data_IF_342267470040
#
_entry.id   IF_342267470040
#
_cell.length_a   1.000
_cell.length_b   1.000
_cell.length_c   1.000
_cell.angle_alpha   90.00
_cell.angle_beta   90.00
_cell.angle_gamma   90.00
#
_symmetry.space_group_name_H-M   'P 1'
#
loop_
_entity.id
_entity.type
_entity.pdbx_description
1 polymer ?
#
# COMPACT_ATOMS: atom_id res chain seq x y z
N UNK A 1 19.35 15.83 25.30
CA UNK A 1 18.48 15.24 25.03
C UNK A 1 17.83 14.37 26.24
N UNK A 2 16.75 15.60 26.29
CA UNK A 2 15.62 14.62 27.27
C UNK A 2 14.59 15.69 27.76
N UNK A 3 13.53 16.31 26.63
CA UNK A 3 12.66 16.88 26.75
C UNK A 3 11.63 16.31 27.05
N UNK A 4 10.53 16.61 28.11
CA UNK A 4 9.43 15.91 29.14
C UNK A 4 8.79 15.29 27.34
N UNK A 5 8.58 16.88 26.07
CA UNK A 5 7.83 16.09 25.18
C UNK A 5 8.26 14.95 24.45
N UNK A 6 9.46 14.57 24.41
CA UNK A 6 10.25 12.89 23.88
C UNK A 6 9.80 12.02 24.99
N UNK A 7 9.49 12.31 26.27
CA UNK A 7 9.13 11.48 26.73
C UNK A 7 7.50 11.13 26.68
N UNK A 8 7.40 12.07 26.12
CA UNK A 8 5.19 11.80 26.20
C UNK A 8 5.50 11.05 24.78
N UNK A 9 5.94 11.43 23.68
CA UNK A 9 6.17 10.90 22.60
C UNK A 9 6.50 9.07 22.55
N UNK A 10 7.17 8.83 23.23
CA UNK A 10 7.98 7.70 23.65
C UNK A 10 6.57 6.51 24.59
N UNK A 11 5.84 7.38 25.59
CA UNK A 11 4.86 7.11 26.23
C UNK A 11 3.65 6.52 25.30
N UNK A 12 3.39 7.47 24.12
CA UNK A 12 2.62 7.33 23.01
C UNK A 12 2.42 6.46 22.03
N UNK A 13 4.01 5.97 22.17
CA UNK A 13 4.16 4.84 20.99
C UNK A 13 3.90 3.54 22.00
N UNK A 14 4.79 3.70 23.56
CA UNK A 14 4.30 2.44 24.21
C UNK A 14 3.17 1.82 24.21
N UNK A 15 1.92 2.58 24.43
CA UNK A 15 0.65 2.49 24.91
C UNK A 15 0.03 2.03 23.71
N UNK A 16 0.55 2.61 22.47
CA UNK A 16 -0.23 2.01 21.35
C UNK A 16 0.09 0.78 20.93
N UNK A 17 1.71 0.63 21.20
CA UNK A 17 1.95 -0.89 21.08
C UNK A 17 1.35 -2.44 22.03
N UNK A 18 0.82 -1.79 23.03
CA UNK A 18 0.32 -2.13 24.59
C UNK A 18 -1.05 -2.75 23.64
N UNK A 19 -2.42 -1.59 23.62
CA UNK A 19 -3.27 -1.17 22.87
C UNK A 19 -3.86 -2.21 21.66
N UNK A 20 -3.09 -2.63 21.02
CA UNK A 20 -2.81 -3.87 19.90
C UNK A 20 -2.09 -5.29 20.38
N UNK A 21 -1.81 -5.55 21.49
CA UNK A 21 -1.46 -6.89 22.30
C UNK A 21 -1.77 -8.07 21.31
N UNK A 22 -2.58 -7.68 20.91
CA UNK A 22 -3.04 -8.67 19.85
C UNK A 22 -2.32 -9.35 19.09
N UNK A 23 -1.53 -10.65 18.86
CA UNK A 23 -0.46 -11.05 17.70
C UNK A 23 -0.63 -11.33 16.77
N UNK A 24 -1.75 -10.92 15.74
CA UNK A 24 -2.13 -10.50 14.85
C UNK A 24 -2.23 -9.24 14.46
N UNK A 25 -2.76 -8.35 15.25
CA UNK A 25 -2.78 -6.70 15.07
C UNK A 25 -1.47 -6.51 14.85
N UNK A 26 -0.36 -7.07 16.14
CA UNK A 26 0.59 -5.94 16.18
C UNK A 26 1.45 -6.40 14.56
N UNK A 27 0.94 -7.20 14.08
CA UNK A 27 1.76 -7.37 12.97
C UNK A 27 1.75 -6.17 11.78
N UNK A 28 0.71 -6.10 12.02
CA UNK A 28 0.08 -4.92 10.65
C UNK A 28 0.00 -3.16 11.62
N UNK A 29 0.71 -3.28 12.71
CA UNK A 29 0.25 -2.03 13.39
C UNK A 29 1.39 -0.51 12.82
N UNK A 30 1.62 -1.07 11.36
CA UNK A 30 2.18 0.05 10.56
C UNK A 30 1.20 0.47 10.05
N UNK A 31 0.06 0.04 9.57
CA UNK A 31 -1.04 0.31 9.21
C UNK A 31 -1.77 1.81 9.98
N UNK A 32 -1.88 1.26 11.01
CA UNK A 32 -2.67 2.01 12.47
C UNK A 32 -2.05 3.66 12.57
N UNK A 33 -0.99 2.98 12.64
CA UNK A 33 0.36 4.09 13.02
C UNK A 33 0.10 5.33 11.57
N UNK A 34 -0.28 4.88 10.28
CA UNK A 34 -0.61 5.64 9.60
C UNK A 34 -1.50 6.11 9.63
N UNK A 35 -2.59 6.09 10.38
CA UNK A 35 -3.52 6.52 10.46
C UNK A 35 -3.77 7.16 11.11
N UNK A 36 -3.46 7.33 12.44
CA UNK A 36 -2.85 8.40 13.52
C UNK A 36 -1.97 9.23 12.94
N UNK A 37 -1.18 9.37 11.86
CA UNK A 37 -0.35 9.94 11.45
C UNK A 37 -1.46 10.84 10.52
N UNK A 38 -2.76 10.58 10.22
CA UNK A 38 -3.56 11.29 9.15
C UNK A 38 -4.25 11.95 10.61
N UNK A 39 -4.60 11.31 11.31
CA UNK A 39 -5.77 12.19 12.44
C UNK A 39 -5.58 13.47 12.47
N UNK A 40 -6.54 14.94 12.69
CA UNK A 40 -5.96 15.74 12.85
C UNK A 40 -6.36 16.14 14.12
N UNK A 41 -6.82 15.29 15.08
CA UNK A 41 -6.76 15.37 16.44
C UNK A 41 -6.36 15.20 17.10
N UNK A 42 -4.95 14.61 16.43
CA UNK A 42 -3.78 14.18 17.31
C UNK A 42 -2.77 15.14 17.08
N UNK A 43 -1.82 15.92 18.12
CA UNK A 43 -0.71 16.60 17.59
C UNK A 43 0.46 16.93 16.97
N UNK A 44 0.71 17.88 16.34
CA UNK A 44 1.84 17.49 15.73
C UNK A 44 2.62 16.74 15.57
N UNK A 45 2.85 16.93 16.63
CA UNK A 45 4.20 15.61 16.82
C UNK A 45 3.69 14.33 17.24
N UNK A 46 2.59 13.48 17.89
CA UNK A 46 2.35 12.78 17.82
C UNK A 46 1.95 12.08 16.44
N UNK A 47 1.49 12.99 15.42
CA UNK A 47 1.33 12.61 13.90
C UNK A 47 2.65 12.39 13.23
N UNK A 48 3.58 12.91 13.62
CA UNK A 48 5.15 12.80 13.01
C UNK A 48 5.77 11.30 14.13
N UNK A 49 5.64 11.53 15.02
CA UNK A 49 6.12 10.50 15.57
C UNK A 49 5.17 8.75 14.94
N UNK A 50 3.82 8.80 14.97
CA UNK A 50 3.55 8.10 14.31
C UNK A 50 4.06 7.73 12.72
N UNK A 51 3.88 8.51 12.20
CA UNK A 51 4.24 8.31 10.87
C UNK A 51 6.02 7.95 10.65
N UNK A 52 6.98 8.64 11.84
CA UNK A 52 8.05 7.80 11.63
C UNK A 52 8.32 6.45 12.22
N UNK A 53 7.17 5.96 13.22
CA UNK A 53 7.02 4.89 13.25
C UNK A 53 6.50 3.76 12.57
N UNK A 54 5.88 4.19 12.01
CA UNK A 54 4.69 3.58 10.59
C UNK A 54 6.14 3.07 9.52
N UNK A 55 7.38 4.07 9.23
CA UNK A 55 8.07 3.86 8.62
C UNK A 55 9.25 2.85 8.79
N UNK A 56 9.58 2.86 10.04
CA UNK A 56 10.60 2.21 10.59
C UNK A 56 10.10 0.84 10.60
N UNK A 57 8.84 0.69 11.09
CA UNK A 57 8.03 -1.05 11.36
C UNK A 57 8.04 -1.53 9.32
N UNK A 58 8.05 -0.62 8.87
CA UNK A 58 7.68 -1.09 7.21
C UNK A 58 9.13 -1.02 6.77
N UNK A 59 9.81 -0.30 7.27
CA UNK A 59 12.13 -0.68 6.34
C UNK A 59 12.29 -1.83 7.21
N UNK A 60 12.13 -1.93 8.67
CA UNK A 60 12.30 -4.05 8.88
C UNK A 60 11.19 -5.11 8.03
N UNK A 61 10.28 -4.69 8.16
CA UNK A 61 9.89 -5.57 7.46
C UNK A 61 10.26 -5.97 5.39
N UNK A 62 10.87 -4.73 5.34
CA UNK A 62 11.44 -4.87 4.06
C UNK A 62 13.07 -5.82 4.38
N UNK A 63 13.46 -5.23 5.25
CA UNK A 63 14.82 -5.95 5.32
C UNK A 63 14.52 -7.00 5.95
N UNK A 64 14.11 -7.92 6.14
CA UNK A 64 13.61 -9.17 6.82
C UNK A 64 12.89 -9.87 5.77
N UNK A 65 12.40 -9.35 5.28
CA UNK A 65 12.06 -9.93 3.90
C UNK A 65 12.67 -10.06 2.67
N UNK A 66 13.79 -9.12 2.63
CA UNK A 66 14.99 -9.18 1.63
C UNK A 66 15.89 -10.20 2.26
N UNK A 67 16.67 -10.37 3.46
CA UNK A 67 16.73 -11.11 4.32
C UNK A 67 16.55 -12.91 4.01
N UNK A 68 14.97 -13.03 4.46
CA UNK A 68 14.53 -14.23 3.93
C UNK A 68 14.59 -14.73 2.79
N UNK A 69 14.33 -14.17 2.08
CA UNK A 69 13.95 -14.56 0.59
C UNK A 69 16.37 -14.72 -0.08
N UNK A 70 16.74 -13.61 0.35
CA UNK A 70 18.32 -14.30 0.38
C UNK A 70 18.40 -15.62 0.63
N UNK A 71 18.56 -15.81 2.32
CA UNK A 71 18.92 -17.10 2.62
C UNK A 71 18.55 -18.63 1.87
N UNK A 72 16.84 -17.94 1.50
CA UNK A 72 15.85 -19.05 0.96
C UNK A 72 16.60 -19.53 -0.29
N UNK A 73 16.98 -18.39 -1.08
CA UNK A 73 17.72 -18.89 -2.26
C UNK A 73 19.19 -19.27 -2.38
N UNK A 74 19.89 -19.08 -1.15
CA UNK A 74 21.46 -19.44 -0.54
C UNK A 74 21.26 -20.63 0.48
N UNK A 75 20.88 -22.16 -0.36
CA UNK A 75 20.77 -23.19 0.53
C UNK A 75 21.83 -23.62 1.03
N UNK A 76 23.07 -23.19 1.29
CA UNK A 76 24.72 -23.93 1.54
C UNK A 76 25.55 -23.30 2.79
N UNK A 77 25.14 -21.42 2.92
CA UNK A 77 26.09 -21.12 3.74
C UNK A 77 25.60 -20.77 5.45
N UNK A 78 24.06 -20.63 6.06
CA UNK A 78 23.65 -20.13 7.38
C UNK A 78 23.36 -20.84 7.83
N UNK A 79 23.54 -20.89 9.11
CA UNK A 79 24.02 -21.57 10.57
C UNK A 79 22.34 -21.52 11.69
N UNK A 80 21.70 -20.35 10.85
CA UNK A 80 19.89 -20.27 11.72
C UNK A 80 19.50 -19.56 10.04
N UNK A 81 18.02 -20.86 9.88
CA UNK A 81 17.15 -20.16 9.35
C UNK A 81 16.56 -18.70 9.62
N UNK A 82 16.46 -17.70 8.92
CA UNK A 82 15.62 -16.25 8.58
C UNK A 82 14.25 -16.72 8.92
N UNK A 83 13.65 -15.96 10.04
CA UNK A 83 12.30 -15.93 9.87
C UNK A 83 11.39 -15.27 8.78
N UNK A 84 10.41 -16.15 8.35
CA UNK A 84 9.50 -15.88 7.45
C UNK A 84 8.48 -14.40 7.61
N UNK A 85 8.62 -13.00 7.32
CA UNK A 85 8.12 -11.67 8.18
C UNK A 85 6.32 -12.22 8.12
N UNK A 86 6.09 -13.53 6.98
CA UNK A 86 4.45 -13.29 6.59
C UNK A 86 4.06 -14.93 7.17
N UNK A 87 2.84 -14.81 7.07
CA UNK A 87 2.42 -15.77 7.25
C UNK A 87 2.20 -16.82 6.11
N UNK A 88 2.49 -16.23 4.86
CA UNK A 88 2.56 -16.99 3.82
C UNK A 88 3.75 -17.98 3.29
N UNK A 89 3.41 -19.71 3.00
CA UNK A 89 3.79 -20.24 2.75
C UNK A 89 5.42 -19.81 1.56
N UNK A 90 6.41 -20.60 1.79
CA UNK A 90 7.61 -20.42 0.63
C UNK A 90 7.67 -20.52 -0.01
N UNK A 91 6.64 -21.52 -0.51
CA UNK A 91 6.24 -21.61 -2.55
C UNK A 91 5.18 -20.40 -2.83
N UNK A 92 4.32 -19.95 -1.45
CA UNK A 92 3.41 -18.99 -2.10
C UNK A 92 4.25 -17.72 -2.29
N UNK A 93 4.93 -17.22 -1.46
CA UNK A 93 6.05 -16.04 -1.20
C UNK A 93 7.03 -16.06 -2.33
N UNK A 94 7.52 -17.30 -2.73
CA UNK A 94 8.09 -17.28 -3.73
C UNK A 94 7.55 -16.90 -4.88
N UNK A 95 5.68 -17.76 -5.28
CA UNK A 95 5.56 -17.10 -6.39
C UNK A 95 4.50 -15.86 -6.60
N UNK A 96 3.86 -15.44 -5.31
CA UNK A 96 4.44 -14.39 -5.18
C UNK A 96 5.12 -12.93 -5.79
N UNK A 97 6.22 -12.70 -4.98
CA UNK A 97 7.72 -12.74 -5.76
C UNK A 97 7.87 -12.44 -7.10
N UNK A 98 8.02 -13.95 -7.54
CA UNK A 98 7.91 -14.40 -9.27
C UNK A 98 7.11 -13.20 -9.87
N UNK A 99 5.77 -12.96 -9.30
CA UNK A 99 4.22 -12.35 -9.92
C UNK A 99 4.92 -11.01 -10.24
N UNK A 100 5.26 -10.74 -8.49
CA UNK A 100 5.38 -9.38 -9.06
C UNK A 100 6.62 -8.60 -9.78
N UNK A 101 7.92 -9.45 -9.50
CA UNK A 101 8.91 -8.90 -9.84
C UNK A 101 9.00 -8.83 -11.23
N UNK A 102 7.85 -9.52 -12.48
CA UNK A 102 8.09 -9.26 -14.02
C UNK A 102 9.11 -8.29 -14.52
N UNK A 103 10.05 -8.76 -14.73
CA UNK A 103 11.24 -8.14 -15.49
C UNK A 103 10.92 -7.72 -16.54
N UNK A 104 11.69 -6.46 -17.17
CA UNK A 104 11.73 -6.31 -18.99
C UNK A 104 10.36 -5.05 -19.48
N UNK A 105 9.94 -5.47 -20.12
CA UNK A 105 8.92 -4.27 -20.89
C UNK A 105 7.66 -4.05 -20.60
N UNK A 106 7.37 -5.90 -20.08
CA UNK A 106 6.25 -6.19 -19.14
C UNK A 106 6.29 -5.98 -18.15
N UNK A 107 7.07 -5.27 -16.89
CA UNK A 107 7.07 -5.15 -15.49
C UNK A 107 5.80 -4.06 -15.32
N UNK A 108 4.75 -4.01 -14.42
CA UNK A 108 3.84 -3.58 -13.74
C UNK A 108 4.62 -1.72 -14.00
N UNK A 109 5.47 -1.61 -13.58
CA UNK A 109 5.77 -0.61 -13.20
C UNK A 109 6.09 0.18 -14.56
N UNK A 110 6.52 -0.52 -15.71
CA UNK A 110 7.24 0.19 -16.53
C UNK A 110 6.00 0.10 -17.68
N UNK A 111 4.41 -0.37 -17.40
CA UNK A 111 3.34 -0.35 -18.02
C UNK A 111 2.65 0.41 -17.18
N UNK A 112 2.73 1.07 -15.98
CA UNK A 112 2.15 2.35 -15.26
C UNK A 112 3.02 3.50 -15.84
N UNK A 113 4.19 3.34 -16.11
CA UNK A 113 4.59 4.66 -16.69
C UNK A 113 4.41 4.66 -18.02
N UNK A 114 4.09 4.31 -18.92
CA UNK A 114 3.61 4.19 -20.76
C UNK A 114 2.25 4.70 -20.02
N UNK A 115 1.62 4.09 -19.54
CA UNK A 115 -0.08 4.51 -19.06
C UNK A 115 0.05 6.18 -18.68
N UNK A 116 0.93 6.21 -17.80
CA UNK A 116 0.51 7.86 -17.15
C UNK A 116 1.12 8.75 -18.33
N UNK A 117 2.30 8.20 -19.46
CA UNK A 117 2.47 8.71 -20.10
C UNK A 117 1.50 9.49 -21.46
N UNK A 118 0.78 8.33 -21.90
CA UNK A 118 -0.44 8.03 -22.91
C UNK A 118 -1.18 8.95 -22.30
N UNK A 119 -1.80 9.33 -20.77
CA UNK A 119 -2.60 9.59 -20.82
C UNK A 119 -2.96 11.01 -19.97
N UNK A 120 -1.52 11.66 -19.77
CA UNK A 120 -1.54 13.01 -19.68
C UNK A 120 -1.96 14.01 -20.25
N UNK A 121 -2.39 13.65 -21.57
CA UNK A 121 -3.45 15.09 -22.88
C UNK A 121 -4.61 14.36 -22.91
N UNK A 122 -5.31 13.31 -22.01
CA UNK A 122 -6.37 12.98 -22.19
C UNK A 122 -7.53 13.91 -21.35
N UNK A 123 -8.53 14.28 -22.44
CA UNK A 123 -10.14 14.56 -21.64
C UNK A 123 -9.98 13.73 -20.14
N UNK A 124 -11.13 14.21 -19.06
CA UNK A 124 -11.03 13.19 -17.95
C UNK A 124 -12.13 12.02 -18.49
N UNK A 125 -13.10 12.40 -19.50
CA UNK A 125 -13.69 10.71 -19.47
C UNK A 125 -12.91 10.16 -20.66
N UNK A 126 -11.80 10.07 -21.63
CA UNK A 126 -10.88 9.32 -21.92
C UNK A 126 -9.88 8.59 -20.55
N UNK A 127 -9.84 9.74 -20.03
CA UNK A 127 -8.67 9.21 -19.08
C UNK A 127 -9.69 7.79 -18.57
N UNK A 128 -10.49 7.91 -17.99
CA UNK A 128 -12.10 6.59 -17.24
C UNK A 128 -11.73 5.85 -18.24
N UNK A 129 -11.65 5.63 -19.60
CA UNK A 129 -11.58 4.83 -20.05
C UNK A 129 -10.10 4.14 -20.56
N UNK A 130 -9.67 4.32 -20.44
CA UNK A 130 -8.03 4.22 -20.56
C UNK A 130 -7.93 3.42 -19.14
N UNK A 131 -8.43 3.82 -18.32
CA UNK A 131 -7.83 3.11 -16.54
C UNK A 131 -8.72 2.38 -16.49
N UNK A 132 -9.97 1.70 -17.09
CA UNK A 132 -10.65 0.60 -17.17
C UNK A 132 -9.45 -0.62 -18.06
N UNK A 133 -9.53 -0.21 -19.14
CA UNK A 133 -8.62 -0.91 -20.06
C UNK A 133 -7.12 -1.29 -19.05
N UNK A 134 -6.35 -0.28 -18.58
CA UNK A 134 -5.20 -1.05 -17.67
C UNK A 134 -5.38 -1.56 -16.62
N UNK A 135 -6.72 -1.29 -15.92
CA UNK A 135 -6.60 -2.21 -14.69
C UNK A 135 -6.62 -3.74 -15.27
N UNK A 136 -7.88 -3.57 -16.32
CA UNK A 136 -7.35 -5.50 -16.75
C UNK A 136 -6.50 -5.77 -17.50
N UNK A 137 -5.39 -4.92 -17.97
CA UNK A 137 -4.50 -5.57 -18.80
C UNK A 137 -3.92 -6.04 -17.63
N UNK A 138 -3.55 -7.58 -18.50
CA UNK A 138 -2.76 -8.80 -17.94
C UNK A 138 -3.88 -9.78 -16.54
N UNK A 139 -4.80 -9.45 -16.20
CA UNK A 139 -5.65 -10.14 -15.70
C UNK A 139 -5.98 -11.24 -16.26
N UNK A 140 -5.98 -12.41 -16.43
CA UNK A 140 -6.08 -13.88 -16.85
C UNK A 140 -7.47 -14.27 -16.09
N UNK A 141 -8.01 -13.74 -15.35
CA UNK A 141 -9.24 -14.11 -15.04
C UNK A 141 -10.41 -13.75 -15.25
N UNK A 142 -11.46 -14.69 -15.61
CA UNK A 142 -12.69 -14.39 -16.45
C UNK A 142 -13.70 -13.46 -15.38
N UNK A 143 -13.55 -13.78 -13.78
CA UNK A 143 -14.41 -13.70 -13.02
C UNK A 143 -14.08 -12.03 -12.48
N UNK A 144 -13.00 -11.90 -12.68
CA UNK A 144 -12.08 -10.88 -12.40
C UNK A 144 -12.39 -9.48 -13.43
N UNK A 145 -12.05 -10.13 -14.38
CA UNK A 145 -12.70 -9.15 -15.80
C UNK A 145 -14.05 -8.68 -15.24
N UNK A 146 -15.29 -9.34 -15.31
CA UNK A 146 -16.37 -9.42 -15.18
C UNK A 146 -16.58 -8.60 -14.25
N UNK A 147 -16.44 -8.27 -12.86
CA UNK A 147 -15.91 -7.39 -11.75
C UNK A 147 -15.66 -6.68 -11.90
N UNK A 148 -14.37 -6.10 -13.30
CA UNK A 148 -13.84 -4.99 -13.86
C UNK A 148 -14.81 -4.38 -14.36
N UNK A 149 -15.06 -4.98 -15.14
CA UNK A 149 -16.33 -4.34 -15.96
C UNK A 149 -17.98 -4.44 -16.13
N UNK A 150 -18.13 -4.47 -15.20
CA UNK A 150 -19.45 -4.81 -14.23
C UNK A 150 -19.41 -3.96 -13.25
N UNK A 151 -19.02 -3.95 -12.09
CA UNK A 151 -19.46 -3.37 -10.74
C UNK A 151 -18.07 -1.93 -10.41
N UNK A 152 -16.82 -2.21 -10.85
CA UNK A 152 -16.23 -1.39 -11.15
C UNK A 152 -15.98 -0.26 -12.16
N UNK A 153 -16.18 -0.55 -13.41
CA UNK A 153 -15.72 0.20 -14.34
C UNK A 153 -17.23 1.33 -14.35
N UNK A 154 -18.51 0.84 -13.91
CA UNK A 154 -19.41 1.77 -13.83
C UNK A 154 -19.27 2.64 -12.57
N UNK A 155 -19.27 1.78 -11.24
CA UNK A 155 -18.83 3.24 -10.43
C UNK A 155 -17.59 4.15 -11.35
N UNK A 156 -16.85 4.06 -11.55
CA UNK A 156 -15.50 4.72 -12.30
C UNK A 156 -16.23 5.67 -13.15
N UNK A 157 -17.19 5.50 -14.05
CA UNK A 157 -17.87 5.79 -15.13
C UNK A 157 -18.34 7.25 -14.76
N UNK A 158 -19.50 6.88 -13.52
CA UNK A 158 -19.95 7.93 -12.74
C UNK A 158 -19.10 9.19 -11.98
N UNK A 159 -17.83 8.78 -11.39
CA UNK A 159 -17.18 9.68 -10.94
C UNK A 159 -16.82 11.70 -11.65
N UNK A 160 -16.72 12.07 -10.71
CA UNK A 160 -16.90 13.55 -11.39
C UNK A 160 -17.34 13.95 -13.28
N UNK A 161 -18.85 13.27 -13.16
CA UNK A 161 -18.94 13.82 -14.82
C UNK A 161 -19.00 14.86 -15.21
N UNK A 162 -19.45 16.05 -14.27
CA UNK A 162 -19.11 17.19 -14.22
C UNK A 162 -17.96 17.89 -14.62
N UNK A 163 -16.77 16.76 -14.73
CA UNK A 163 -15.30 17.01 -14.70
C UNK A 163 -15.27 16.63 -16.42
N UNK A 164 -16.17 15.63 -17.05
CA UNK A 164 -15.56 14.67 -18.01
C UNK A 164 -14.45 15.71 -19.57
N UNK A 165 -15.14 16.41 -19.68
CA UNK A 165 -15.08 17.89 -20.63
C UNK A 165 -13.12 18.47 -20.45
N UNK A 166 -12.95 18.22 -18.95
CA UNK A 166 -12.03 18.74 -18.56
C UNK A 166 -10.33 18.41 -18.85
N UNK A 167 -9.07 18.73 -19.57
CA UNK A 167 -7.68 17.89 -19.05
C UNK A 167 -7.53 17.21 -18.28
N UNK A 168 -6.73 16.15 -18.02
CA UNK A 168 -6.90 15.14 -16.73
C UNK A 168 -5.79 15.89 -15.60
N UNK A 169 -5.87 16.36 -14.44
CA UNK A 169 -5.09 16.61 -13.44
C UNK A 169 -4.64 16.10 -12.58
N UNK A 170 -3.70 16.43 -11.89
CA UNK A 170 -2.86 15.59 -10.75
C UNK A 170 -3.71 15.35 -9.66
N UNK A 171 -4.66 16.36 -9.57
CA UNK A 171 -5.88 16.11 -8.39
C UNK A 171 -7.12 15.54 -8.66
N UNK A 172 -7.38 15.53 -10.19
CA UNK A 172 -8.33 14.66 -10.32
C UNK A 172 -7.80 12.99 -10.40
N UNK A 173 -7.04 13.09 -11.04
CA UNK A 173 -5.91 11.39 -10.84
C UNK A 173 -5.69 10.95 -9.44
N UNK A 174 -5.73 11.98 -8.36
CA UNK A 174 -5.43 10.97 -6.98
C UNK A 174 -6.99 11.03 -6.46
N UNK A 175 -7.78 11.75 -6.91
CA UNK A 175 -9.29 11.70 -5.98
C UNK A 175 -9.83 10.43 -6.85
N UNK A 176 -9.56 9.98 -8.31
CA UNK A 176 -10.26 9.13 -8.93
C UNK A 176 -9.24 8.30 -8.37
N UNK A 177 -8.15 7.98 -8.27
CA UNK A 177 -7.61 6.63 -7.60
C UNK A 177 -8.00 6.13 -6.03
N UNK A 178 -8.29 7.31 -5.30
CA UNK A 178 -8.23 7.68 -3.84
C UNK A 178 -9.95 6.70 -3.88
N UNK A 179 -11.01 7.15 -4.76
CA UNK A 179 -12.07 6.52 -5.33
C UNK A 179 -12.44 5.17 -5.88
N UNK A 180 -11.25 4.72 -6.48
CA UNK A 180 -11.18 3.38 -6.60
C UNK A 180 -11.06 2.52 -6.08
N UNK A 181 -9.88 3.21 -4.91
CA UNK A 181 -9.44 2.20 -3.34
C UNK A 181 -10.59 2.21 -2.32
N UNK A 182 -11.58 2.79 -2.67
CA UNK A 182 -12.81 2.94 -1.79
C UNK A 182 -13.66 2.03 -2.28
N UNK A 183 -14.04 1.82 -3.76
CA UNK A 183 -14.82 0.93 -4.41
C UNK A 183 -14.17 -0.65 -4.12
N UNK A 184 -13.04 -0.75 -3.73
CA UNK A 184 -12.26 -2.09 -4.04
C UNK A 184 -12.12 -2.18 -2.65
N UNK A 185 -11.95 -1.51 -1.56
CA UNK A 185 -12.08 -2.04 -0.28
C UNK A 185 -12.89 -1.36 0.99
N UNK A 186 -13.33 -0.87 0.91
CA UNK A 186 -14.24 0.24 1.95
C UNK A 186 -14.85 1.40 1.38
N UNK A 187 -16.35 1.28 1.21
CA UNK A 187 -16.86 2.56 0.93
C UNK A 187 -17.71 3.24 1.52
N UNK A 188 -17.94 2.68 2.43
CA UNK A 188 -18.25 3.47 4.25
C UNK A 188 -17.88 3.15 4.91
N UNK A 189 -17.46 4.01 5.87
CA UNK A 189 -16.55 3.63 6.96
C UNK A 189 -17.11 2.47 7.77
N UNK A 190 -18.51 2.23 7.79
CA UNK A 190 -18.29 0.92 8.65
C UNK A 190 -18.65 -0.75 7.81
N UNK A 191 -18.17 -0.93 6.69
CA UNK A 191 -18.67 -1.88 6.03
C UNK A 191 -17.54 -1.84 4.79
N UNK A 192 -16.75 -3.23 4.68
CA UNK A 192 -16.15 -3.74 3.23
C UNK A 192 -16.83 -3.51 2.16
N UNK A 193 -16.64 -3.33 0.80
CA UNK A 193 -17.21 -3.09 -0.38
C UNK A 193 -17.62 -3.90 -0.69
N UNK A 194 -18.62 -4.40 -1.49
CA UNK A 194 -19.13 -5.24 -2.20
C UNK A 194 -17.98 -6.20 -2.91
N UNK A 195 -17.39 -5.42 -3.74
CA UNK A 195 -16.06 -5.55 -4.25
C UNK A 195 -15.14 -6.39 -4.28
N UNK A 196 -14.25 -6.08 -2.49
CA UNK A 196 -13.69 -6.66 -1.65
C UNK A 196 -14.53 -7.78 -1.38
N UNK A 197 -15.26 -8.24 -0.66
CA UNK A 197 -15.65 -9.45 -0.45
C UNK A 197 -15.69 -10.69 -1.54
N UNK A 198 -16.17 -10.10 -3.05
CA UNK A 198 -16.47 -11.14 -3.95
C UNK A 198 -15.08 -10.86 -4.24
N UNK A 199 -14.26 -10.48 -4.39
CA UNK A 199 -12.53 -10.66 -4.90
C UNK A 199 -12.16 -11.33 -3.84
N UNK A 200 -12.05 -11.18 -2.64
CA UNK A 200 -11.56 -12.33 -1.60
C UNK A 200 -12.21 -13.72 -1.96
N UNK A 201 -13.46 -13.67 -1.79
CA UNK A 201 -14.40 -15.14 -1.72
C UNK A 201 -14.11 -15.73 -3.04
N UNK A 202 -13.77 -15.10 -4.12
CA UNK A 202 -13.39 -16.15 -4.93
C UNK A 202 -11.69 -16.45 -5.19
N UNK A 203 -11.11 -16.58 -3.77
CA UNK A 203 -9.84 -17.64 -3.98
C UNK A 203 -8.94 -16.73 -4.43
N UNK A 204 -8.56 -15.27 -4.98
CA UNK A 204 -7.59 -15.11 -5.64
C UNK A 204 -6.83 -13.38 -4.91
N UNK A 205 -6.52 -13.74 -3.72
CA UNK A 205 -6.25 -12.53 -2.71
C UNK A 205 -4.65 -11.41 -3.85
N UNK A 206 -4.19 -12.38 -4.41
CA UNK A 206 -3.03 -11.56 -5.61
C UNK A 206 -3.94 -10.92 -6.69
N UNK A 207 -4.74 -11.39 -7.27
CA UNK A 207 -5.25 -10.71 -8.48
C UNK A 207 -5.77 -9.53 -8.06
N UNK A 208 -6.31 -9.84 -7.06
CA UNK A 208 -7.07 -8.68 -5.95
C UNK A 208 -5.80 -7.16 -5.56
N UNK A 209 -4.99 -7.76 -5.58
CA UNK A 209 -3.86 -6.78 -4.68
C UNK A 209 -3.16 -6.40 -5.96
N UNK A 210 -2.90 -6.53 -7.06
CA UNK A 210 -2.23 -6.54 -8.16
C UNK A 210 -3.23 -5.12 -9.03
N UNK A 211 -4.51 -5.14 -8.76
CA UNK A 211 -5.61 -4.06 -9.02
C UNK A 211 -5.08 -2.87 -8.28
N UNK A 212 -5.03 -3.14 -6.87
CA UNK A 212 -4.03 -1.76 -5.82
C UNK A 212 -3.02 -1.26 -6.07
N UNK A 213 -2.27 -2.48 -6.85
CA UNK A 213 -0.71 -1.90 -6.65
C UNK A 213 -0.63 -1.33 -8.16
N UNK A 214 -1.57 -1.04 -9.27
CA UNK A 214 -1.82 -0.72 -10.36
C UNK A 214 -2.30 0.71 -10.20
N UNK A 215 -2.98 0.97 -9.07
CA UNK A 215 -3.39 2.33 -8.96
C UNK A 215 -2.69 3.16 -8.20
N UNK A 216 -1.65 2.25 -7.33
CA UNK A 216 -0.35 2.70 -6.33
C UNK A 216 0.91 3.67 -7.77
N UNK A 217 0.76 2.33 -8.41
CA UNK A 217 1.97 2.59 -9.41
C UNK A 217 1.53 3.94 -10.32
N UNK A 218 0.21 4.26 -11.26
CA UNK A 218 0.13 5.59 -11.62
C UNK A 218 0.03 6.65 -10.96
N UNK A 219 -0.35 6.40 -9.63
CA UNK A 219 -0.75 7.40 -8.57
C UNK A 219 -0.19 7.13 -6.93
N UNK A 220 1.23 7.32 -6.82
CA UNK A 220 2.25 7.06 -5.71
C UNK A 220 1.22 7.46 -4.50
N UNK A 221 0.99 8.73 -4.74
CA UNK A 221 0.27 9.44 -3.61
C UNK A 221 -1.00 9.09 -2.91
N UNK A 222 -1.68 8.07 -3.96
CA UNK A 222 -3.24 7.04 -3.35
C UNK A 222 -2.42 5.92 -2.42
N UNK A 223 -1.26 5.77 -1.85
CA UNK A 223 -0.57 4.57 -1.07
C UNK A 223 -1.11 5.03 -0.09
N UNK A 224 -1.05 6.38 0.69
CA UNK A 224 -1.47 6.82 2.04
C UNK A 224 -2.54 6.62 1.95
N UNK A 225 -3.86 6.55 0.63
CA UNK A 225 -4.89 6.47 1.65
C UNK A 225 -5.71 5.10 1.06
N UNK A 226 -5.13 4.07 0.52
CA UNK A 226 -4.78 3.03 0.63
C UNK A 226 -4.32 2.37 2.03
N UNK A 227 -3.55 2.57 2.39
CA UNK A 227 -2.98 2.49 4.17
C UNK A 227 -4.53 2.54 5.08
N UNK A 228 -4.97 3.66 4.83
CA UNK A 228 -5.68 4.28 5.75
C UNK A 228 -6.75 3.48 5.53
N UNK A 229 -7.75 3.06 4.25
CA UNK A 229 -8.56 1.93 3.84
C UNK A 229 -8.36 0.45 4.44
N UNK A 230 -6.80 0.07 4.42
CA UNK A 230 -6.47 -1.45 5.00
C UNK A 230 -7.11 -1.25 6.54
N UNK A 231 -6.49 0.15 7.64
CA UNK A 231 -6.18 0.70 8.68
C UNK A 231 -7.85 0.30 8.81
N UNK A 232 -8.97 0.83 8.39
CA UNK A 232 -10.21 0.53 8.66
C UNK A 232 -10.96 -0.79 8.39
N UNK A 233 -10.72 -1.59 7.43
CA UNK A 233 -10.62 -3.30 7.47
C UNK A 233 -9.89 -3.98 8.16
N UNK A 234 -8.60 -3.37 8.78
CA UNK A 234 -8.53 -4.00 10.07
C UNK A 234 -8.98 -3.43 11.33
N UNK A 235 -9.60 -2.64 11.40
CA UNK A 235 -10.91 -2.06 12.74
C UNK A 235 -11.91 -3.11 12.34
N UNK A 236 -12.46 -2.94 11.41
CA UNK A 236 -13.85 -3.97 11.14
C UNK A 236 -13.77 -5.30 11.60
N UNK A 237 -12.34 -5.55 11.29
CA UNK A 237 -12.46 -7.12 11.39
C UNK A 237 -11.96 -7.62 12.58
N UNK A 238 -11.52 -7.06 13.28
CA UNK A 238 -10.23 -6.94 14.74
C UNK A 238 -11.04 -8.14 15.70
N UNK A 239 -12.44 -8.26 16.09
CA UNK A 239 -13.08 -8.98 16.50
C UNK A 239 -12.87 -10.22 15.76
N UNK A 240 -12.86 -10.65 14.86
CA UNK A 240 -13.02 -12.28 14.28
C UNK A 240 -11.67 -12.59 14.34
N UNK A 241 -11.91 -13.90 15.10
CA UNK A 241 -11.02 -14.81 15.48
C UNK A 241 -10.20 -15.48 14.49
N UNK A 242 -9.09 -15.38 14.66
CA UNK A 242 -7.48 -15.74 14.00
C UNK A 242 -8.04 -16.87 12.76
N UNK A 243 -8.10 -17.73 13.18
CA UNK A 243 -8.72 -19.16 12.65
C UNK A 243 -10.11 -18.86 11.14
N UNK A 244 -10.64 -18.45 11.83
CA UNK A 244 -11.59 -17.65 10.65
C UNK A 244 -11.08 -16.75 9.61
N UNK A 245 -10.31 -15.35 10.27
CA UNK A 245 -9.40 -14.80 9.12
C UNK A 245 -8.49 -15.16 8.81
N UNK A 246 -7.99 -15.77 8.21
CA UNK A 246 -6.86 -16.26 7.67
C UNK A 246 -6.77 -15.76 6.21
N UNK A 247 -8.06 -15.46 5.08
CA UNK A 247 -8.24 -15.00 4.19
C UNK A 247 -7.41 -13.15 4.82
N UNK A 248 -7.83 -12.80 5.18
CA UNK A 248 -7.49 -11.42 5.50
C UNK A 248 -6.42 -11.12 5.88
N UNK A 249 -5.69 -12.37 6.58
CA UNK A 249 -3.91 -11.98 6.99
C UNK A 249 -3.37 -12.62 5.67
N UNK A 250 -3.78 -13.37 4.83
CA UNK A 250 -3.16 -13.94 3.39
C UNK A 250 -3.26 -12.56 2.61
N UNK A 251 -4.22 -11.67 1.90
CA UNK A 251 -4.26 -10.86 1.82
C UNK A 251 -3.61 -9.43 2.09
N UNK A 252 -3.35 -9.33 3.51
CA UNK A 252 -2.59 -8.36 3.89
C UNK A 252 -0.89 -8.74 3.83
N UNK A 253 -0.86 -9.63 4.21
CA UNK A 253 0.59 -9.98 3.60
C UNK A 253 1.32 -10.11 2.15
N UNK A 254 0.16 -10.69 1.05
CA UNK A 254 0.43 -10.22 -0.35
C UNK A 254 0.59 -8.90 -0.31
N UNK A 255 -0.19 -8.26 0.14
CA UNK A 255 -0.13 -6.58 0.05
C UNK A 255 1.04 -5.93 0.76
N UNK A 256 1.15 -6.17 1.85
CA UNK A 256 2.76 -5.81 2.08
C UNK A 256 3.82 -6.31 1.68
N UNK A 257 3.94 -7.40 1.13
CA UNK A 257 4.99 -8.05 -0.12
C UNK A 257 4.87 -7.45 -0.90
N UNK A 258 3.91 -6.97 -2.00
CA UNK A 258 3.72 -6.31 -3.13
C UNK A 258 4.20 -4.87 -2.59
N UNK A 259 3.45 -4.00 -1.63
CA UNK A 259 4.60 -2.59 -1.39
C UNK A 259 5.82 -2.57 -1.66
N UNK A 260 6.10 -3.70 -0.72
CA UNK A 260 7.32 -3.84 -0.53
C UNK A 260 8.92 -3.60 -1.43
N UNK A 261 7.99 -4.65 -2.10
CA UNK A 261 8.65 -4.86 -3.64
C UNK A 261 8.72 -3.05 -4.51
N UNK A 262 7.06 -2.74 -4.53
CA UNK A 262 6.89 -1.52 -5.06
C UNK A 262 7.18 0.07 -4.41
N UNK A 263 7.49 -0.23 -3.63
CA UNK A 263 7.52 0.74 -2.40
C UNK A 263 9.30 1.53 -2.66
N UNK A 264 10.03 0.72 -3.50
CA UNK A 264 11.58 0.72 -3.95
C UNK A 264 11.75 0.90 -5.33
N UNK A 265 12.00 2.30 -5.74
CA UNK A 265 13.04 2.27 -6.76
C UNK A 265 14.25 2.25 -6.34
N UNK A 266 14.71 0.99 -5.96
CA UNK A 266 15.82 0.47 -5.98
C UNK A 266 15.83 -0.65 -6.13
N UNK A 267 16.05 -1.09 -7.52
CA UNK A 267 16.20 -2.46 -7.93
C UNK A 267 16.72 -3.18 -6.95
N UNK A 268 15.88 -4.36 -7.41
CA UNK A 268 16.88 -5.36 -6.62
C UNK A 268 17.78 -6.46 -7.47
N UNK A 269 18.89 -5.20 -7.97
CA UNK A 269 20.45 -5.16 -8.96
C UNK A 269 21.15 -4.61 -8.08
N UNK A 270 22.11 -5.35 -7.92
CA UNK A 270 23.57 -5.03 -7.11
C UNK A 270 24.24 -4.01 -8.50
N UNK A 271 24.91 -3.13 -8.06
CA UNK A 271 25.29 -1.85 -8.71
C UNK A 271 24.97 -0.75 -9.04
N UNK A 272 25.22 -0.02 -8.73
CA UNK A 272 25.54 1.36 -8.78
C UNK A 272 24.61 2.78 -9.44
N UNK A 273 24.33 3.65 -9.02
CA UNK A 273 23.62 5.08 -9.93
C UNK A 273 21.78 5.24 -9.91
N UNK A 274 21.78 5.91 -8.56
CA UNK A 274 20.11 6.39 -8.31
C UNK A 274 19.90 7.61 -8.96
N UNK A 275 18.66 7.70 -9.69
CA UNK A 275 17.88 8.72 -10.38
C UNK A 275 17.79 9.53 -9.15
N UNK A 276 17.53 11.16 -9.16
CA UNK A 276 17.15 11.94 -8.06
C UNK A 276 15.87 12.21 -7.52
N UNK A 277 14.92 11.27 -8.25
CA UNK A 277 13.24 11.72 -8.20
C UNK A 277 12.60 10.97 -6.77
N UNK A 278 13.47 10.39 -5.88
CA UNK A 278 12.29 10.23 -4.63
C UNK A 278 13.14 10.59 -3.50
N UNK A 279 13.92 11.92 -3.67
CA UNK A 279 15.08 12.66 -2.88
C UNK A 279 13.54 13.37 -2.34
N UNK A 280 12.92 14.62 -3.54
CA UNK A 280 12.57 15.52 -3.07
C UNK A 280 11.07 14.85 -2.25
N UNK A 281 10.48 13.96 -1.99
CA UNK A 281 9.19 13.32 -1.21
C UNK A 281 9.92 13.20 0.12
N UNK A 282 10.71 12.52 0.50
CA UNK A 282 11.82 12.28 1.75
C UNK A 282 11.98 13.17 2.34
N UNK A 283 12.83 14.62 2.06
CA UNK A 283 13.17 16.06 2.22
C UNK A 283 11.59 16.72 2.56
N UNK A 284 10.26 16.40 2.03
CA UNK A 284 9.41 17.56 2.27
C UNK A 284 8.69 16.50 3.77
N UNK A 285 8.85 15.72 3.78
CA UNK A 285 8.26 14.25 4.71
C UNK A 285 8.93 15.14 6.20
N UNK A 286 10.47 14.81 5.88
CA UNK A 286 11.28 15.11 7.06
C UNK A 286 11.77 16.84 7.58
N UNK A 287 11.15 17.75 6.19
CA UNK A 287 11.04 18.62 6.64
C UNK A 287 9.84 19.37 7.98
N UNK A 288 8.99 18.71 7.14
CA UNK A 288 7.53 19.08 8.65
C UNK A 288 7.79 18.30 9.41
N UNK A 289 8.71 17.44 9.70
CA UNK A 289 9.29 16.93 11.31
C UNK A 289 10.49 17.87 11.77
N UNK A 290 11.53 18.38 10.76
CA UNK A 290 12.82 19.14 11.43
C UNK A 290 12.07 20.49 11.76
N UNK A 291 11.03 20.94 11.51
CA UNK A 291 10.72 22.65 11.56
C UNK A 291 10.94 23.01 12.62
N UNK A 292 10.73 22.06 14.19
CA UNK A 292 10.42 22.09 15.44
C UNK A 292 11.88 22.00 16.35
N UNK A 293 12.85 21.58 15.91
CA UNK A 293 14.38 21.20 16.21
C UNK A 293 14.84 23.12 16.56
N UNK A 294 14.01 24.05 15.85
CA UNK A 294 14.71 25.74 15.84
C UNK A 294 13.83 26.20 16.38
N UNK A 295 12.43 26.01 16.95
CA UNK A 295 11.59 27.46 17.72
C UNK A 295 11.63 26.99 19.39
N UNK A 296 12.48 27.27 19.38
CA UNK A 296 13.49 27.62 21.07
C UNK A 296 14.76 28.37 20.76
N UNK A 297 14.38 29.88 20.77
CA UNK A 297 15.23 30.42 21.23
C UNK A 297 14.54 31.80 21.80
#
# INVERSE_FOLDING_TARGET
MTSSDYQELLLYVTKFDEAYSHKWVQRYSSYFLMSQALDLNNSVEQRCAARIRAKILKDQFKFNLALYTARTHSSKLHTEPATNPTQLSDNLLKWVKKLLVRQGQFSYANIANIFVQQTQQQTYKEFKQSLRKYLKFSVTQPQIIQLIDGKLASKIDCLYVEQEAQALKSNLLLRTCNRAIDFLIMETKNKPSDLFIQLISQGNPLSFVLLLVKLILICPSAQVHLEKRVTDLLEYYKDLPESKGQWLLNFLDILNVALAIYAGTVQYNLIDNVPEVTKLNDDIYLKECRIFSLSQI
#
